data_IF_237769819252
#
_entry.id   IF_237769819252
#
_cell.length_a   1.000
_cell.length_b   1.000
_cell.length_c   1.000
_cell.angle_alpha   90.00
_cell.angle_beta   90.00
_cell.angle_gamma   90.00
#
_symmetry.space_group_name_H-M   'P 1'
#
loop_
_entity.id
_entity.type
_entity.pdbx_description
1 polymer ?
#
# COMPACT_ATOMS: atom_id res chain seq x y z
N UNK A 1 8.01 -53.67 -0.79
CA UNK A 1 7.64 -52.85 -0.23
C UNK A 1 9.23 -51.39 -0.44
N UNK A 2 8.29 -50.68 -1.57
CA UNK A 2 9.40 -49.12 -1.69
C UNK A 2 8.75 -49.03 -2.80
N UNK A 3 7.60 -48.39 -3.17
CA UNK A 3 6.74 -47.75 -3.96
C UNK A 3 5.69 -47.22 -3.46
N UNK A 4 5.26 -46.27 -2.67
CA UNK A 4 4.35 -45.71 -1.96
C UNK A 4 5.23 -43.83 -1.05
N UNK A 5 5.85 -43.96 -1.05
CA UNK A 5 6.58 -42.56 -0.75
C UNK A 5 6.45 -41.44 -1.68
N UNK A 6 6.36 -41.66 -2.87
CA UNK A 6 6.72 -40.76 -3.91
C UNK A 6 5.59 -40.22 -4.41
N UNK A 7 4.65 -40.46 -4.33
CA UNK A 7 2.68 -40.28 -4.48
C UNK A 7 2.22 -39.64 -3.21
N UNK A 8 2.63 -39.59 -2.22
CA UNK A 8 2.03 -38.52 -1.16
C UNK A 8 2.84 -37.07 -1.03
N UNK A 9 4.12 -36.75 -1.48
CA UNK A 9 4.18 -35.53 -1.78
C UNK A 9 3.40 -34.61 -2.88
N UNK A 10 2.89 -34.90 -3.92
CA UNK A 10 2.04 -34.49 -4.58
C UNK A 10 0.71 -34.12 -4.35
N UNK A 11 0.37 -34.01 -2.86
CA UNK A 11 -1.06 -33.95 -1.96
C UNK A 11 -1.32 -32.63 -1.64
N UNK A 12 0.00 -31.75 -1.32
CA UNK A 12 -0.55 -30.58 -0.75
C UNK A 12 -1.12 -29.57 -1.31
N UNK A 13 -2.20 -29.18 -0.55
CA UNK A 13 -2.86 -28.57 -1.83
C UNK A 13 -2.63 -27.08 -1.81
N UNK A 14 -2.53 -26.52 -2.53
CA UNK A 14 -2.78 -25.12 -3.04
C UNK A 14 -3.66 -24.06 -2.09
N UNK A 15 -4.39 -24.41 -1.19
CA UNK A 15 -5.27 -23.64 -0.53
C UNK A 15 -4.48 -23.44 0.84
N UNK A 16 -3.08 -23.81 1.20
CA UNK A 16 -2.65 -23.19 2.35
C UNK A 16 -2.09 -21.51 1.94
N UNK A 17 -1.78 -21.23 0.91
CA UNK A 17 -2.07 -19.71 0.33
C UNK A 17 -3.34 -19.15 -0.04
N UNK A 18 -4.64 -19.56 0.16
CA UNK A 18 -5.60 -18.71 0.31
C UNK A 18 -6.18 -18.91 1.90
N UNK A 19 -5.66 -19.37 2.55
CA UNK A 19 -5.79 -19.49 4.39
C UNK A 19 -5.60 -18.39 5.07
N UNK A 20 -4.71 -17.76 4.17
CA UNK A 20 -3.37 -16.79 5.00
C UNK A 20 -3.90 -15.37 5.14
N UNK A 21 -4.93 -15.03 3.57
CA UNK A 21 -5.68 -14.07 3.43
C UNK A 21 -7.05 -13.56 3.89
N UNK A 22 -7.33 -14.56 4.63
CA UNK A 22 -8.60 -15.40 5.02
C UNK A 22 -9.01 -14.95 6.72
N UNK A 23 -7.59 -14.48 7.34
CA UNK A 23 -8.14 -14.27 8.97
C UNK A 23 -8.46 -12.81 8.90
N UNK A 24 -8.99 -12.10 8.54
CA UNK A 24 -9.18 -11.15 9.40
C UNK A 24 -10.88 -11.04 10.02
N UNK A 25 -10.80 -11.04 11.30
CA UNK A 25 -11.95 -11.12 12.43
C UNK A 25 -12.64 -12.22 12.09
N UNK A 26 -12.78 -13.06 13.24
CA UNK A 26 -13.43 -14.04 13.70
C UNK A 26 -14.14 -13.09 15.15
N UNK A 27 -15.38 -12.92 14.45
CA UNK A 27 -16.61 -12.65 15.08
C UNK A 27 -17.45 -13.72 15.28
N UNK A 28 -17.95 -14.03 16.56
CA UNK A 28 -18.46 -15.62 16.46
C UNK A 28 -20.25 -15.39 16.40
N UNK A 29 -20.77 -14.12 15.25
CA UNK A 29 -22.03 -14.33 14.57
C UNK A 29 -22.22 -14.42 13.02
N UNK A 30 -21.85 -16.04 12.72
CA UNK A 30 -22.70 -16.37 11.56
C UNK A 30 -22.89 -15.73 10.29
N UNK A 31 -21.10 -14.88 10.52
CA UNK A 31 -21.39 -13.57 9.51
C UNK A 31 -20.98 -13.82 7.77
N UNK A 32 -21.24 -13.44 6.62
CA UNK A 32 -20.77 -13.69 5.70
C UNK A 32 -19.43 -13.07 5.45
N UNK A 33 -18.05 -13.63 4.77
CA UNK A 33 -16.95 -13.46 5.19
C UNK A 33 -16.32 -12.39 4.03
N UNK A 34 -16.14 -11.09 4.14
CA UNK A 34 -16.44 -10.15 3.59
C UNK A 34 -14.87 -9.78 2.89
N UNK A 35 -14.56 -9.55 1.47
CA UNK A 35 -13.00 -10.05 0.92
C UNK A 35 -12.71 -8.39 0.66
N UNK A 36 -11.29 -8.25 1.42
CA UNK A 36 -10.84 -6.91 1.43
C UNK A 36 -10.72 -5.97 -0.33
N UNK A 37 -10.82 -7.08 -0.95
CA UNK A 37 -11.32 -6.30 -2.55
C UNK A 37 -12.66 -5.72 -2.39
N UNK A 38 -13.80 -6.71 -1.99
CA UNK A 38 -15.44 -6.39 -1.71
C UNK A 38 -15.31 -5.39 -1.09
N UNK A 39 -14.61 -4.89 0.12
CA UNK A 39 -14.69 -3.89 1.29
C UNK A 39 -14.40 -2.51 0.59
N UNK A 40 -12.96 -2.76 0.22
CA UNK A 40 -12.60 -1.82 -1.06
C UNK A 40 -13.20 -1.19 -2.26
N UNK A 41 -13.96 -1.70 -3.11
CA UNK A 41 -14.29 -1.23 -4.10
C UNK A 41 -15.80 -0.81 -3.57
N UNK A 42 -16.62 -1.22 -2.82
CA UNK A 42 -17.72 -0.25 -2.20
C UNK A 42 -17.21 0.64 -1.43
N UNK A 43 -16.22 1.75 -0.83
CA UNK A 43 -15.43 2.04 -0.28
C UNK A 43 -15.53 3.17 -1.72
N UNK A 44 -14.43 2.63 -2.39
CA UNK A 44 -14.10 3.49 -3.98
C UNK A 44 -15.43 4.22 -4.50
N UNK A 45 -16.43 3.22 -4.52
CA UNK A 45 -17.44 3.66 -5.21
C UNK A 45 -17.94 4.61 -4.50
N UNK A 46 -18.07 4.23 -2.91
CA UNK A 46 -19.01 5.48 -1.99
C UNK A 46 -18.05 6.85 -1.98
N UNK A 47 -16.83 6.54 -1.79
CA UNK A 47 -15.92 7.64 -2.16
C UNK A 47 -16.83 8.55 -3.33
N UNK A 48 -16.39 7.90 -4.24
CA UNK A 48 -16.59 8.49 -5.37
C UNK A 48 -17.79 9.40 -5.84
N UNK A 49 -19.07 8.72 -5.39
CA UNK A 49 -20.52 9.49 -5.18
C UNK A 49 -20.65 10.89 -4.33
N UNK A 50 -19.97 10.32 -2.89
CA UNK A 50 -19.50 11.99 -2.21
C UNK A 50 -18.72 12.43 -2.82
N UNK A 51 -17.42 12.54 -3.16
CA UNK A 51 -16.89 13.88 -4.44
C UNK A 51 -18.14 14.41 -5.33
N UNK A 52 -18.51 13.75 -6.29
CA UNK A 52 -19.40 13.54 -7.55
C UNK A 52 -20.66 14.59 -6.84
N UNK A 53 -21.25 14.37 -5.63
CA UNK A 53 -22.31 15.06 -4.72
C UNK A 53 -22.22 16.30 -4.14
N UNK A 54 -21.15 16.22 -3.54
CA UNK A 54 -20.53 17.36 -2.78
C UNK A 54 -19.90 18.52 -4.21
N UNK A 55 -19.51 18.09 -5.44
CA UNK A 55 -18.98 18.66 -6.30
C UNK A 55 -20.63 19.39 -7.33
N UNK A 56 -21.89 18.88 -7.40
CA UNK A 56 -22.55 19.36 -7.68
C UNK A 56 -23.10 20.09 -6.89
N UNK A 57 -23.33 19.93 -5.46
CA UNK A 57 -23.82 21.18 -4.41
C UNK A 57 -22.79 22.28 -4.16
N UNK A 58 -21.28 22.37 -5.13
CA UNK A 58 -20.69 22.66 -5.25
C UNK A 58 -19.67 23.80 -3.88
N UNK A 59 -19.46 22.68 -3.20
CA UNK A 59 -18.49 21.91 -2.14
C UNK A 59 -17.38 22.32 -2.04
N UNK A 60 -16.49 22.14 -3.27
CA UNK A 60 -15.22 22.55 -3.68
C UNK A 60 -14.81 24.24 -3.31
N UNK A 61 -15.53 25.34 -3.18
CA UNK A 61 -15.28 26.50 -2.55
C UNK A 61 -15.14 25.99 -0.78
N UNK A 62 -15.95 25.43 -0.47
CA UNK A 62 -16.01 24.79 1.43
C UNK A 62 -14.43 24.13 1.84
N UNK A 63 -13.92 23.41 0.67
CA UNK A 63 -12.74 22.98 0.74
C UNK A 63 -11.35 23.76 0.63
N UNK A 64 -11.49 24.66 0.27
CA UNK A 64 -10.52 25.77 -0.37
C UNK A 64 -10.09 26.42 1.82
N UNK A 65 -10.79 26.40 2.38
CA UNK A 65 -10.74 26.70 3.95
C UNK A 65 -10.18 25.59 4.49
N UNK A 66 -9.85 24.33 4.05
CA UNK A 66 -8.67 23.60 4.26
C UNK A 66 -7.61 24.23 4.11
N UNK A 67 -6.41 24.37 5.43
CA UNK A 67 -5.44 25.50 5.42
C UNK A 67 -4.31 24.28 4.27
N UNK A 68 -3.56 24.89 3.48
CA UNK A 68 -1.98 23.90 3.13
C UNK A 68 -1.74 23.39 4.25
N UNK A 69 -1.68 24.46 5.62
CA UNK A 69 -0.34 23.52 7.07
C UNK A 69 -1.34 22.02 7.41
N UNK A 70 -2.97 21.93 7.39
CA UNK A 70 -3.52 20.86 7.74
C UNK A 70 -3.27 19.49 6.92
N UNK A 71 -2.85 19.86 5.01
CA UNK A 71 -2.96 18.96 4.55
C UNK A 71 -1.59 18.58 4.32
N UNK A 72 -0.76 19.91 4.67
CA UNK A 72 1.09 19.18 4.87
C UNK A 72 1.33 18.45 6.17
N UNK A 73 0.29 18.76 7.24
CA UNK A 73 0.81 17.61 8.70
C UNK A 73 0.12 16.41 8.42
N UNK A 74 -1.41 16.03 7.58
CA UNK A 74 -1.66 15.12 7.55
C UNK A 74 -0.74 14.02 6.21
N UNK A 75 -0.05 14.52 5.66
CA UNK A 75 0.92 13.81 4.57
C UNK A 75 1.89 13.64 5.17
N UNK A 76 2.94 14.46 5.95
CA UNK A 76 3.88 13.97 7.28
C UNK A 76 3.46 13.12 8.28
N UNK A 77 2.04 12.72 8.71
CA UNK A 77 1.62 12.48 9.48
C UNK A 77 1.23 10.49 8.95
N UNK A 78 1.14 10.30 7.61
CA UNK A 78 0.39 9.25 6.78
C UNK A 78 2.16 9.23 6.24
N UNK A 79 3.29 9.85 6.45
CA UNK A 79 4.26 9.88 5.80
C UNK A 79 5.35 8.71 6.55
N UNK A 80 4.99 9.17 8.13
CA UNK A 80 5.21 8.33 9.21
C UNK A 80 5.07 6.94 9.58
N UNK A 81 3.67 7.47 9.06
CA UNK A 81 3.00 6.29 9.17
C UNK A 81 3.26 5.19 8.20
N UNK A 82 3.23 5.23 7.10
CA UNK A 82 3.63 4.40 6.14
C UNK A 82 5.53 4.04 6.41
N UNK A 83 5.91 5.20 6.80
CA UNK A 83 7.80 4.45 6.54
C UNK A 83 7.42 3.19 8.11
N UNK A 84 6.60 3.26 9.03
CA UNK A 84 6.79 2.59 10.15
C UNK A 84 6.20 1.12 9.43
N UNK A 85 5.25 0.80 8.72
CA UNK A 85 4.76 0.08 7.65
C UNK A 85 5.57 -1.07 6.78
N UNK A 86 6.67 0.22 6.59
CA UNK A 86 8.18 -0.23 5.44
C UNK A 86 9.18 -1.36 6.81
N UNK A 87 9.42 -0.69 7.63
CA UNK A 87 10.01 -0.98 8.62
C UNK A 87 9.78 -2.18 9.31
N UNK A 88 8.23 -2.71 9.24
CA UNK A 88 7.35 -4.12 9.34
C UNK A 88 8.26 -5.00 8.44
N UNK A 89 8.03 -4.95 7.30
CA UNK A 89 8.29 -5.36 6.11
C UNK A 89 10.08 -5.70 5.72
N UNK A 90 10.64 -4.13 6.14
CA UNK A 90 12.34 -4.59 6.21
C UNK A 90 13.18 -4.98 7.14
N UNK A 91 12.66 -5.74 8.60
CA UNK A 91 12.56 -6.42 9.29
C UNK A 91 12.08 -7.90 9.51
N UNK A 92 11.49 -8.34 8.52
CA UNK A 92 10.73 -9.87 8.09
C UNK A 92 10.15 -10.31 9.21
N UNK A 93 9.64 -8.94 10.73
CA UNK A 93 8.97 -9.39 11.54
C UNK A 93 7.49 -9.70 11.24
N UNK A 94 7.07 -10.87 11.11
CA UNK A 94 5.36 -11.62 11.10
C UNK A 94 5.02 -11.78 12.52
N UNK A 95 5.06 -10.48 13.09
CA UNK A 95 3.94 -9.96 14.06
C UNK A 95 2.48 -10.79 13.94
N UNK A 96 2.04 -11.57 14.51
CA UNK A 96 1.03 -12.30 13.73
C UNK A 96 -0.63 -11.62 14.56
N UNK A 97 -0.59 -11.19 13.60
CA UNK A 97 -2.37 -10.48 13.42
C UNK A 97 -3.06 -10.11 14.36
N UNK A 98 -2.94 -12.03 14.88
CA UNK A 98 -3.86 -11.94 16.43
C UNK A 98 -3.44 -12.20 17.72
N UNK A 99 -2.28 -11.41 17.35
CA UNK A 99 -1.88 -10.96 18.76
C UNK A 99 -1.18 -9.92 19.26
N UNK A 100 -2.14 -8.74 18.31
CA UNK A 100 -2.22 -6.98 19.04
C UNK A 100 -3.44 -7.23 19.75
N UNK A 101 -3.32 -7.30 20.91
CA UNK A 101 -4.72 -7.33 21.69
C UNK A 101 -5.48 -5.78 22.00
N UNK A 102 -5.31 -5.11 20.90
CA UNK A 102 -5.78 -3.65 20.79
C UNK A 102 -5.50 -3.05 19.09
N UNK A 103 -6.41 -3.89 18.45
CA UNK A 103 -7.06 -3.53 17.12
C UNK A 103 -7.18 -1.84 17.04
N UNK A 104 -7.84 -1.32 18.38
CA UNK A 104 -8.41 0.05 18.09
C UNK A 104 -8.11 1.31 19.12
N UNK A 105 -7.21 1.10 19.43
CA UNK A 105 -6.10 2.19 20.06
C UNK A 105 -5.50 3.22 19.59
N UNK A 106 -5.87 4.31 20.18
CA UNK A 106 -5.20 5.62 19.38
C UNK A 106 -3.49 5.65 19.33
N UNK A 107 -2.93 3.99 19.67
CA UNK A 107 -1.33 4.19 20.21
C UNK A 107 -1.17 3.27 19.28
N UNK A 108 -2.03 2.42 18.41
CA UNK A 108 -1.39 1.56 17.79
C UNK A 108 0.31 1.39 17.45
N UNK A 109 0.26 2.63 16.52
CA UNK A 109 1.60 2.74 16.34
C UNK A 109 2.75 2.35 17.01
N UNK A 110 2.21 3.19 18.53
CA UNK A 110 3.47 2.91 19.84
C UNK A 110 3.68 1.21 19.83
N UNK A 111 3.00 1.10 20.11
CA UNK A 111 2.54 -0.83 20.18
C UNK A 111 3.53 -1.54 19.02
N UNK A 112 3.09 -1.34 17.50
CA UNK A 112 3.93 -1.41 16.86
C UNK A 112 5.59 -1.19 17.15
N UNK A 113 5.65 -0.29 17.56
CA UNK A 113 7.03 -0.32 17.87
C UNK A 113 8.10 -0.91 19.11
N UNK A 114 7.02 -0.68 19.68
CA UNK A 114 7.55 -1.82 21.07
C UNK A 114 8.14 -3.20 20.45
N UNK A 115 6.33 -3.64 19.78
CA UNK A 115 6.79 -5.29 19.45
C UNK A 115 7.91 -5.40 18.62
N UNK A 116 8.51 -4.15 17.56
CA UNK A 116 9.38 -4.10 16.90
C UNK A 116 10.94 -4.42 17.26
N UNK A 117 11.01 -3.60 18.49
CA UNK A 117 11.68 -3.79 19.54
C UNK A 117 12.45 -4.89 20.34
N UNK A 118 11.18 -5.78 20.28
CA UNK A 118 11.04 -6.85 21.72
C UNK A 118 11.73 -8.13 20.47
N UNK A 119 11.06 -7.90 18.99
CA UNK A 119 11.43 -8.90 18.38
C UNK A 119 13.26 -8.65 17.22
N UNK A 120 13.29 -7.40 17.39
CA UNK A 120 14.41 -7.00 16.45
C UNK A 120 15.33 -8.07 17.38
N UNK A 121 15.42 -8.66 18.38
CA UNK A 121 16.68 -9.76 18.55
C UNK A 121 16.49 -11.40 17.86
N UNK A 122 15.23 -11.61 17.74
CA UNK A 122 14.75 -13.09 16.87
C UNK A 122 14.81 -12.31 15.47
N UNK A 123 15.54 -11.35 14.82
CA UNK A 123 15.13 -11.07 12.99
C UNK A 123 16.41 -12.07 12.44
N UNK A 124 15.95 -12.87 11.32
CA UNK A 124 17.01 -13.50 10.72
C UNK A 124 17.88 -12.16 10.02
N UNK A 125 19.25 -12.06 10.39
CA UNK A 125 20.41 -11.53 10.05
C UNK A 125 20.38 -11.32 8.83
N UNK A 126 20.46 -12.51 7.78
CA UNK A 126 20.33 -12.24 6.55
C UNK A 126 19.44 -11.37 5.73
N UNK A 127 17.93 -11.50 6.76
CA UNK A 127 17.26 -10.85 5.50
C UNK A 127 17.30 -9.12 5.86
N UNK A 128 17.68 -9.14 7.36
CA UNK A 128 18.55 -7.58 7.56
C UNK A 128 19.65 -7.27 6.47
N UNK A 129 20.62 -7.85 6.72
CA UNK A 129 21.95 -7.94 5.99
C UNK A 129 21.22 -7.15 3.79
N UNK A 130 19.82 -8.38 4.05
CA UNK A 130 19.96 -8.20 1.89
C UNK A 130 19.08 -6.79 2.26
N UNK A 131 18.22 -6.29 3.15
CA UNK A 131 17.18 -5.00 2.78
C UNK A 131 18.11 -4.06 3.29
N UNK A 132 19.14 -4.07 3.99
CA UNK A 132 20.29 -3.44 4.11
C UNK A 132 21.20 -2.53 3.27
N UNK A 133 21.69 -3.87 2.06
CA UNK A 133 21.68 -4.14 0.79
C UNK A 133 21.01 -3.40 -0.24
N UNK A 134 19.75 -3.56 -0.38
CA UNK A 134 18.79 -3.35 -1.02
C UNK A 134 18.83 -1.81 -1.13
N UNK A 135 18.93 -1.30 0.05
CA UNK A 135 18.38 0.14 0.58
C UNK A 135 19.88 0.99 -0.03
N UNK A 136 20.94 0.58 0.50
CA UNK A 136 22.63 1.12 0.01
C UNK A 136 22.42 0.84 -1.31
N UNK A 137 21.78 -0.40 -2.33
CA UNK A 137 22.04 0.02 -3.72
C UNK A 137 21.14 0.94 -4.56
N UNK A 138 20.13 0.67 -3.61
CA UNK A 138 19.38 2.10 -4.50
C UNK A 138 19.56 2.94 -4.17
N UNK A 139 19.88 3.82 -2.74
CA UNK A 139 20.86 4.84 -2.95
C UNK A 139 21.78 5.52 -3.57
N UNK A 140 23.00 4.49 -3.98
CA UNK A 140 24.07 4.38 -4.89
C UNK A 140 23.43 4.35 -6.16
N UNK A 141 22.33 3.73 -6.75
CA UNK A 141 22.02 3.87 -8.14
C UNK A 141 21.40 5.60 -8.31
N UNK A 142 20.65 6.20 -7.61
CA UNK A 142 19.80 7.17 -7.62
C UNK A 142 20.95 8.43 -7.59
N UNK A 143 21.64 8.77 -6.65
CA UNK A 143 22.61 9.24 -6.02
C UNK A 143 24.40 9.65 -6.98
N UNK A 144 24.62 8.20 -7.32
CA UNK A 144 25.89 8.08 -8.17
C UNK A 144 25.55 7.54 -9.57
N UNK A 145 24.83 6.96 -9.64
CA UNK A 145 25.02 6.42 -11.17
C UNK A 145 23.63 7.69 -11.97
N UNK A 146 22.70 7.57 -11.31
CA UNK A 146 21.54 8.55 -12.56
C UNK A 146 22.33 10.00 -12.42
N UNK A 147 22.55 10.92 -11.92
CA UNK A 147 23.55 11.86 -12.17
C UNK A 147 24.99 11.98 -13.40
N UNK A 148 25.64 10.63 -13.33
CA UNK A 148 26.78 10.77 -14.31
C UNK A 148 26.00 9.78 -15.36
N UNK A 149 24.64 9.07 -15.79
CA UNK A 149 24.06 8.75 -16.72
C UNK A 149 23.04 10.08 -17.18
N UNK A 150 23.08 10.64 -16.65
CA UNK A 150 22.02 11.93 -16.99
C UNK A 150 23.45 13.04 -17.85
N UNK A 151 24.67 13.15 -17.53
CA UNK A 151 25.92 13.94 -17.79
C UNK A 151 26.28 13.36 -19.14
N UNK A 152 26.19 11.75 -19.04
CA UNK A 152 26.98 11.09 -20.18
C UNK A 152 26.22 11.11 -21.50
N UNK A 153 24.39 10.85 -21.16
CA UNK A 153 23.89 11.02 -22.42
C UNK A 153 22.97 12.25 -22.67
N UNK A 154 23.26 13.38 -22.12
CA UNK A 154 22.80 15.14 -22.13
C UNK A 154 21.12 14.99 -22.41
N UNK A 155 20.32 13.59 -21.75
CA UNK A 155 19.44 13.59 -21.79
C UNK A 155 18.57 13.66 -20.70
N UNK A 156 17.50 15.24 -20.79
CA UNK A 156 17.04 15.94 -19.94
C UNK A 156 15.60 14.53 -19.51
N UNK A 157 15.72 13.53 -19.79
CA UNK A 157 14.83 12.28 -19.68
C UNK A 157 14.49 11.51 -18.50
N UNK A 158 14.05 11.04 -17.86
CA UNK A 158 13.82 10.84 -16.51
C UNK A 158 14.26 9.01 -16.68
N UNK A 159 15.00 8.26 -16.07
CA UNK A 159 15.46 7.30 -16.68
C UNK A 159 14.33 6.18 -15.51
N UNK A 160 13.75 4.81 -16.17
CA UNK A 160 13.45 4.64 -14.96
C UNK A 160 13.96 3.22 -13.99
N UNK A 161 14.86 4.10 -13.48
CA UNK A 161 15.87 3.07 -12.83
C UNK A 161 15.53 2.32 -12.03
N UNK A 162 14.13 2.64 -10.87
CA UNK A 162 13.20 2.07 -10.29
C UNK A 162 13.12 0.51 -10.86
N UNK A 163 12.23 0.13 -11.87
CA UNK A 163 11.99 -0.57 -12.19
C UNK A 163 13.12 -1.31 -12.96
N UNK A 164 14.44 -1.09 -13.80
CA UNK A 164 15.64 -2.22 -13.54
C UNK A 164 16.06 -2.74 -12.79
N UNK A 165 16.25 -2.17 -11.47
CA UNK A 165 16.52 -2.09 -10.12
C UNK A 165 15.95 -3.93 -9.65
N UNK A 166 14.46 -3.37 -9.67
CA UNK A 166 13.67 -4.30 -9.77
C UNK A 166 13.72 -5.71 -9.90
N UNK A 167 14.10 -5.51 -11.56
CA UNK A 167 14.23 -6.24 -12.28
C UNK A 167 15.38 -7.79 -11.99
N UNK A 168 16.44 -6.17 -12.36
CA UNK A 168 17.98 -6.88 -11.60
C UNK A 168 18.17 -7.82 -10.28
N UNK A 169 17.15 -7.10 -9.39
CA UNK A 169 17.00 -7.93 -7.59
C UNK A 169 15.88 -9.43 -8.03
N UNK A 170 15.19 -8.97 -9.19
CA UNK A 170 14.36 -10.09 -9.30
C UNK A 170 15.12 -11.79 -9.70
N UNK A 171 15.86 -11.16 -10.73
CA UNK A 171 17.21 -11.98 -11.35
C UNK A 171 17.88 -12.68 -10.52
N UNK A 172 18.57 -11.68 -9.27
CA UNK A 172 19.82 -11.98 -8.45
C UNK A 172 19.33 -12.79 -7.72
N UNK A 173 17.58 -12.99 -7.11
CA UNK A 173 17.20 -13.60 -5.92
C UNK A 173 16.56 -15.11 -6.52
N UNK A 174 16.34 -14.79 -8.16
CA UNK A 174 16.13 -16.25 -8.63
C UNK A 174 17.71 -16.96 -8.56
N UNK A 175 18.89 -16.56 -9.11
CA UNK A 175 20.20 -16.78 -9.39
C UNK A 175 20.37 -17.68 -7.97
N UNK A 176 20.83 -16.90 -6.85
CA UNK A 176 20.64 -17.24 -5.70
C UNK A 176 19.86 -18.41 -4.82
N UNK A 177 18.82 -18.75 -5.54
CA UNK A 177 17.30 -19.11 -4.93
C UNK A 177 17.23 -18.81 -3.19
N UNK A 178 17.01 -17.63 -2.81
CA UNK A 178 16.76 -16.98 -1.15
C UNK A 178 15.76 -18.00 -0.72
N UNK A 179 15.13 -18.11 -1.57
CA UNK A 179 13.49 -18.72 -0.82
C UNK A 179 13.96 -19.88 0.01
N UNK A 180 14.45 -20.85 -0.65
CA UNK A 180 14.58 -22.00 -0.20
C UNK A 180 15.62 -22.33 0.88
N UNK A 181 16.87 -21.52 0.54
CA UNK A 181 17.97 -21.20 1.25
C UNK A 181 17.98 -20.11 2.89
N UNK A 182 17.23 -19.21 2.34
CA UNK A 182 17.64 -18.39 3.71
C UNK A 182 15.87 -18.02 3.93
N UNK A 183 14.99 -18.31 3.43
CA UNK A 183 13.32 -18.53 4.52
C UNK A 183 13.00 -17.14 3.87
N UNK A 184 13.51 -16.24 2.80
CA UNK A 184 13.03 -15.10 2.69
C UNK A 184 11.31 -15.24 2.06
N UNK A 185 11.13 -14.28 2.62
CA UNK A 185 9.42 -13.89 2.34
C UNK A 185 9.84 -13.49 0.72
N UNK A 186 9.25 -14.06 -0.10
CA UNK A 186 9.09 -13.55 -1.57
C UNK A 186 7.68 -13.42 -2.38
N UNK A 187 7.45 -12.56 -2.74
CA UNK A 187 5.89 -11.80 -3.39
C UNK A 187 5.61 -13.52 -4.06
N UNK A 188 4.23 -13.81 -3.81
CA UNK A 188 3.44 -15.33 -4.30
C UNK A 188 3.31 -15.30 -5.47
N UNK A 189 2.18 -15.76 -5.99
CA UNK A 189 1.97 -15.43 -7.71
C UNK A 189 0.84 -14.51 -7.53
N UNK A 190 0.78 -13.86 -8.56
CA UNK A 190 0.12 -12.64 -8.79
C UNK A 190 -0.97 -13.31 -10.14
N UNK A 191 -1.95 -13.62 -9.63
CA UNK A 191 -3.35 -13.47 -10.79
C UNK A 191 -3.19 -12.68 -11.51
N UNK A 192 -2.92 -13.88 -12.53
CA UNK A 192 -2.64 -13.18 -14.25
C UNK A 192 -4.25 -12.47 -15.13
N UNK A 193 -4.73 -11.28 -15.36
CA UNK A 193 -5.55 -10.58 -16.12
C UNK A 193 -6.40 -10.37 -15.44
N UNK A 194 -7.36 -9.05 -15.88
CA UNK A 194 -8.05 -8.25 -15.49
C UNK A 194 -9.14 -9.01 -14.33
N UNK A 195 -9.11 -8.60 -12.90
CA UNK A 195 -10.64 -8.68 -12.46
C UNK A 195 -11.48 -8.89 -12.71
N UNK A 196 -12.68 -9.66 -12.90
CA UNK A 196 -14.06 -9.13 -13.46
C UNK A 196 -14.67 -8.07 -12.72
N UNK A 197 -15.56 -7.23 -13.25
CA UNK A 197 -16.11 -5.60 -12.71
C UNK A 197 -17.06 -6.62 -12.37
N UNK A 198 -16.97 -6.76 -10.45
CA UNK A 198 -18.02 -6.59 -9.32
C UNK A 198 -18.87 -5.29 -9.02
N UNK A 199 -20.49 -5.67 -8.79
CA UNK A 199 -20.92 -4.69 -8.53
C UNK A 199 -20.38 -4.59 -6.79
N UNK A 200 -20.12 -3.78 -5.94
CA UNK A 200 -19.90 -3.47 -5.06
C UNK A 200 -21.14 -3.85 -4.19
N UNK A 201 -21.09 -4.24 -3.21
CA UNK A 201 -22.09 -5.06 -2.14
C UNK A 201 -22.51 -3.77 -0.91
N UNK A 202 -23.95 -3.78 -1.67
CA UNK A 202 -24.84 -2.49 -0.65
C UNK A 202 -24.79 -2.82 0.63
N UNK A 203 -25.15 -3.69 0.87
CA UNK A 203 -25.08 -4.29 2.52
C UNK A 203 -24.24 -3.72 3.48
N UNK A 204 -22.78 -3.28 2.82
CA UNK A 204 -21.67 -3.14 3.74
C UNK A 204 -21.96 -1.34 3.32
N UNK A 205 -22.30 -0.65 2.92
CA UNK A 205 -22.55 0.48 2.46
C UNK A 205 -22.59 1.50 3.81
N UNK A 206 -23.62 1.19 4.82
CA UNK A 206 -23.83 1.51 6.00
C UNK A 206 -23.08 1.94 7.24
N UNK A 207 -22.21 0.92 6.72
CA UNK A 207 -21.28 0.14 8.07
C UNK A 207 -19.83 1.48 7.47
N UNK A 208 -19.71 1.56 6.04
CA UNK A 208 -18.57 2.36 5.84
C UNK A 208 -18.87 4.13 5.40
N UNK A 209 -19.91 4.32 5.60
CA UNK A 209 -20.42 5.17 5.08
C UNK A 209 -19.98 6.40 5.65
N UNK A 210 -19.16 6.56 6.98
CA UNK A 210 -18.62 7.80 7.84
C UNK A 210 -17.12 7.92 7.03
N UNK A 211 -16.28 5.97 6.89
CA UNK A 211 -14.98 6.43 6.41
C UNK A 211 -14.87 7.09 5.38
N UNK A 212 -16.26 6.58 4.34
CA UNK A 212 -15.86 6.89 3.03
C UNK A 212 -16.22 8.36 2.96
N UNK A 213 -17.04 9.15 3.59
CA UNK A 213 -16.68 10.69 3.51
C UNK A 213 -15.43 11.24 3.94
N UNK A 214 -14.82 11.17 5.05
CA UNK A 214 -13.66 11.43 5.78
C UNK A 214 -12.64 11.16 4.43
N UNK A 215 -12.51 9.83 3.83
CA UNK A 215 -11.71 9.54 2.74
C UNK A 215 -11.96 10.82 1.07
N UNK A 216 -13.10 10.98 0.73
CA UNK A 216 -13.81 11.75 0.03
C UNK A 216 -12.98 13.31 0.62
N UNK A 217 -13.00 13.64 1.56
CA UNK A 217 -12.92 14.80 1.90
C UNK A 217 -11.37 15.13 1.80
N UNK A 218 -10.65 14.03 2.73
CA UNK A 218 -8.89 14.21 2.17
C UNK A 218 -8.60 14.10 1.12
N UNK A 219 -8.92 13.38 0.19
CA UNK A 219 -8.02 13.24 -1.08
C UNK A 219 -8.73 14.18 -2.01
N UNK A 220 -9.81 14.73 -1.53
CA UNK A 220 -10.34 15.95 -2.72
C UNK A 220 -9.06 17.10 -2.11
N UNK A 221 -8.67 17.14 -0.25
CA UNK A 221 -8.06 17.99 -0.35
C UNK A 221 -6.40 18.02 -0.74
N UNK A 222 -5.78 16.68 -0.56
CA UNK A 222 -4.85 16.55 -1.11
C UNK A 222 -4.51 16.95 -2.65
N UNK A 223 -5.37 16.38 -3.50
CA UNK A 223 -5.44 16.60 -4.80
C UNK A 223 -5.72 18.15 -4.91
N UNK A 224 -6.40 18.62 -4.50
CA UNK A 224 -6.46 20.35 -5.06
C UNK A 224 -5.21 20.82 -4.60
N UNK A 225 -4.86 20.49 -3.10
CA UNK A 225 -3.25 21.17 -3.00
C UNK A 225 -2.08 20.76 -3.83
N UNK A 226 -2.12 19.63 -4.36
CA UNK A 226 -1.23 19.33 -5.52
C UNK A 226 -1.14 20.13 -6.48
N UNK A 227 -2.72 20.29 -7.12
CA UNK A 227 -3.18 20.95 -8.14
C UNK A 227 -2.86 22.64 -8.06
N UNK A 228 -2.98 22.93 -7.21
CA UNK A 228 -2.86 24.39 -6.45
C UNK A 228 -1.42 24.23 -6.99
N UNK A 229 -0.61 23.74 -6.26
CA UNK A 229 1.65 24.01 -6.37
C UNK A 229 1.33 24.25 -8.15
N UNK A 230 1.03 22.53 -8.87
CA UNK A 230 1.09 22.95 -10.31
C UNK A 230 0.30 24.36 -11.13
N UNK A 231 -0.73 25.33 -10.63
CA UNK A 231 -0.92 26.00 -11.21
C UNK A 231 -0.51 27.72 -10.78
N UNK A 232 0.25 27.17 -9.91
CA UNK A 232 1.15 28.71 -9.13
C UNK A 232 2.40 28.38 -9.83
N UNK A 233 2.96 27.08 -10.59
CA UNK A 233 4.45 26.92 -11.31
C UNK A 233 3.71 27.42 -13.07
N UNK A 234 2.93 26.87 -13.49
CA UNK A 234 2.67 27.25 -14.39
C UNK A 234 1.52 28.42 -15.09
N UNK A 235 1.19 29.50 -13.94
CA UNK A 235 0.28 30.58 -13.82
C UNK A 235 -1.05 30.14 -14.56
N UNK A 236 -1.73 28.96 -14.33
CA UNK A 236 -3.11 28.83 -14.70
C UNK A 236 -4.06 28.67 -13.50
N UNK A 237 -5.42 29.19 -13.80
CA UNK A 237 -6.37 28.94 -12.71
C UNK A 237 -7.42 27.76 -12.39
N UNK A 238 -7.28 27.39 -11.29
CA UNK A 238 -8.23 26.59 -11.27
C UNK A 238 -9.12 26.53 -10.30
N UNK A 239 -10.51 25.73 -10.82
CA UNK A 239 -11.83 25.58 -10.44
C UNK A 239 -11.67 24.45 -9.37
N UNK A 240 -12.12 24.60 -8.22
CA UNK A 240 -11.86 23.63 -7.32
C UNK A 240 -13.70 22.55 -7.14
N UNK A 241 -14.70 23.16 -8.09
CA UNK A 241 -15.40 22.15 -7.98
C UNK A 241 -15.22 21.53 -8.89
N UNK A 242 -14.71 21.75 -10.34
CA UNK A 242 -14.58 21.27 -11.23
C UNK A 242 -13.54 19.93 -11.18
N UNK A 243 -12.19 20.35 -10.19
CA UNK A 243 -11.95 19.61 -10.10
C UNK A 243 -12.44 18.23 -8.56
N UNK A 244 -13.31 18.58 -7.62
CA UNK A 244 -14.37 17.68 -7.01
C UNK A 244 -14.85 16.58 -8.43
N UNK A 245 -15.66 17.22 -8.62
CA UNK A 245 -16.43 16.59 -10.25
C UNK A 245 -15.51 15.70 -11.02
N UNK A 246 -14.30 16.02 -10.99
CA UNK A 246 -13.43 15.07 -12.39
C UNK A 246 -12.98 14.41 -11.56
N UNK A 247 -12.77 14.53 -9.76
CA UNK A 247 -12.26 13.40 -9.24
C UNK A 247 -13.26 11.90 -8.53
N UNK A 248 -14.51 12.90 -8.51
CA UNK A 248 -15.40 11.81 -8.15
C UNK A 248 -15.64 10.65 -8.99
N UNK A 249 -15.56 11.36 -10.91
CA UNK A 249 -15.95 10.56 -11.48
C UNK A 249 -14.81 9.68 -12.26
N UNK A 250 -13.71 9.61 -11.41
CA UNK A 250 -12.32 8.78 -12.07
C UNK A 250 -12.53 7.39 -11.26
#
# INVERSE_FOLDING_TARGET
MSSNAAQKLNALPIDYAHKNISNGTSDPTGDVDYTTLEVLTSLCMLTGIFQFAMGFIQLGSLSVILSDTLVSAFSTGCAIQVATSQLNSLFDIHVPKNKVYVKWLPFKMVNDWIGIAEQLVHTNLVTLGLSAFGIALLVFVKEYIEPKLKAKFKTNIPFPIDIMLVIGFTIFSWLMNLHTKYQVGIMGNIPKGLPAPKLPRLDLLSSIIMDSLVIAIVAFAVSLSLAKIFAKKHKYKIDANQELIALGSR
#
